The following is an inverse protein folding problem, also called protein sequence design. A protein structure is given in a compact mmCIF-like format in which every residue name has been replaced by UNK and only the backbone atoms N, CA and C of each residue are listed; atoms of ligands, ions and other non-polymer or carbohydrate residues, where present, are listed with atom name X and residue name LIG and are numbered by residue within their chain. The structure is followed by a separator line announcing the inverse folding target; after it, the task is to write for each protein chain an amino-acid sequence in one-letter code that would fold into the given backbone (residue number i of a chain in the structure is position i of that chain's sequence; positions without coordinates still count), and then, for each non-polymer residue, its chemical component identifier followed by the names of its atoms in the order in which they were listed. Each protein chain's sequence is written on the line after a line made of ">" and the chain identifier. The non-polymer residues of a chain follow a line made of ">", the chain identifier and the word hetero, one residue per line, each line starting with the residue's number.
data_IF_208242030718
#
_entry.id   IF_208242030718
#
_cell.length_a   1.000
_cell.length_b   1.000
_cell.length_c   1.000
_cell.angle_alpha   90.00
_cell.angle_beta   90.00
_cell.angle_gamma   90.00
#
_symmetry.space_group_name_H-M   'P 1'
#
loop_
_entity.id
_entity.type
_entity.pdbx_description
1 polymer ?
#
# COMPACT_ATOMS: atom_id res chain seq x y z
N UNK A 1 -6.99 -0.81 3.07
CA UNK A 1 -6.47 0.10 2.12
C UNK A 1 -7.33 1.60 2.20
N UNK A 2 -8.31 1.02 0.61
CA UNK A 2 -9.34 1.96 0.45
C UNK A 2 -10.07 2.32 1.56
N UNK A 3 -10.87 1.55 1.81
CA UNK A 3 -11.80 1.58 3.14
C UNK A 3 -11.11 2.34 4.39
N UNK A 4 -9.97 1.63 4.67
CA UNK A 4 -9.45 2.45 5.65
C UNK A 4 -9.15 4.08 5.63
N UNK A 5 -8.31 4.68 4.66
CA UNK A 5 -8.29 6.23 4.14
C UNK A 5 -9.47 6.74 4.44
N UNK A 6 -10.77 6.05 4.01
CA UNK A 6 -12.04 6.39 3.42
C UNK A 6 -12.49 6.88 4.73
N UNK A 7 -12.74 6.12 5.89
CA UNK A 7 -12.61 5.90 7.69
C UNK A 7 -12.37 7.16 7.94
N UNK A 8 -10.47 7.35 8.23
CA UNK A 8 -9.52 8.31 8.01
C UNK A 8 -10.13 9.74 7.93
N UNK A 9 -10.14 9.98 6.75
CA UNK A 9 -10.31 11.05 5.77
C UNK A 9 -12.17 11.54 6.78
N UNK A 10 -13.56 10.46 6.49
CA UNK A 10 -14.40 11.14 7.29
C UNK A 10 -14.27 11.15 8.60
N UNK A 11 -13.87 10.68 9.03
CA UNK A 11 -13.37 10.80 11.18
C UNK A 11 -12.54 12.18 11.11
N UNK A 12 -11.75 12.77 10.01
CA UNK A 12 -11.30 14.18 10.26
C UNK A 12 -12.25 15.37 9.76
N UNK A 13 -12.66 14.66 8.75
CA UNK A 13 -13.98 16.03 8.33
C UNK A 13 -15.10 15.92 9.47
N UNK A 14 -15.66 14.98 10.45
CA UNK A 14 -16.26 14.80 11.45
C UNK A 14 -15.94 15.80 11.99
N UNK A 15 -14.50 16.11 12.88
CA UNK A 15 -13.84 16.80 13.80
C UNK A 15 -13.62 18.12 13.16
N UNK A 16 -14.67 18.34 12.12
CA UNK A 16 -14.63 19.89 11.39
C UNK A 16 -13.67 20.71 10.79
N UNK A 17 -12.07 19.42 10.63
CA UNK A 17 -10.74 19.79 10.12
C UNK A 17 -11.03 20.10 8.20
N UNK A 18 -10.70 21.37 8.06
CA UNK A 18 -10.68 21.87 6.64
C UNK A 18 -10.13 20.73 5.92
N UNK A 19 -10.67 20.60 4.20
CA UNK A 19 -9.60 19.80 3.48
C UNK A 19 -8.48 20.26 3.06
N UNK A 20 -7.76 21.44 3.50
CA UNK A 20 -6.59 22.20 3.89
C UNK A 20 -5.57 21.49 5.12
N UNK A 21 -6.15 21.65 6.22
CA UNK A 21 -5.68 20.78 7.38
C UNK A 21 -5.78 19.48 7.07
N UNK A 22 -7.10 18.53 7.22
CA UNK A 22 -6.48 17.52 6.60
C UNK A 22 -5.33 16.92 5.46
N UNK A 23 -5.34 17.81 4.73
CA UNK A 23 -4.08 17.44 3.68
C UNK A 23 -2.67 17.28 4.23
N UNK A 24 -2.96 18.32 5.21
CA UNK A 24 -1.43 18.82 5.91
C UNK A 24 -1.17 17.94 7.02
N UNK A 25 -2.04 17.31 7.51
CA UNK A 25 -1.53 16.16 8.52
C UNK A 25 -1.39 14.87 7.67
N UNK A 26 -2.28 14.32 6.62
CA UNK A 26 -1.73 13.23 6.02
C UNK A 26 -0.24 13.67 4.99
N UNK A 27 0.26 15.02 4.77
CA UNK A 27 1.22 14.83 4.16
C UNK A 27 2.31 14.98 5.74
N UNK A 28 2.28 15.26 6.30
CA UNK A 28 3.08 15.07 7.74
C UNK A 28 3.42 13.56 7.67
N UNK A 29 2.02 13.03 8.37
CA UNK A 29 1.95 11.81 8.15
C UNK A 29 3.01 10.96 6.97
N UNK A 30 2.39 11.79 5.91
CA UNK A 30 3.55 11.08 4.57
C UNK A 30 5.02 10.93 4.48
N UNK A 31 5.45 11.73 5.61
CA UNK A 31 7.20 12.00 5.74
C UNK A 31 7.65 10.95 6.64
N UNK A 32 6.97 10.53 7.73
CA UNK A 32 6.83 9.17 8.24
C UNK A 32 6.87 8.46 7.38
N UNK A 33 8.23 7.08 7.35
CA UNK A 33 7.90 5.70 6.92
C UNK A 33 6.56 5.18 7.36
N UNK A 34 5.48 5.29 6.59
CA UNK A 34 4.36 4.78 6.58
C UNK A 34 4.16 3.29 5.70
N UNK A 35 4.42 2.77 6.41
CA UNK A 35 4.23 0.79 5.60
C UNK A 35 2.79 0.89 6.15
N UNK A 36 2.06 0.81 5.11
CA UNK A 36 0.83 0.51 4.29
C UNK A 36 0.62 -0.55 3.25
N UNK A 37 -0.01 -1.41 4.55
CA UNK A 37 -0.56 -2.87 4.35
C UNK A 37 -2.11 -2.91 4.46
N UNK A 38 -2.74 -3.68 3.80
CA UNK A 38 -4.27 -3.80 3.50
C UNK A 38 -4.16 -4.54 4.75
N UNK A 39 -5.91 -4.52 5.25
CA UNK A 39 -6.69 -5.25 6.15
C UNK A 39 -7.08 -6.71 5.69
N UNK A 40 -5.81 -7.43 4.52
CA UNK A 40 -6.19 -8.92 5.12
C UNK A 40 -6.13 -9.58 6.28
N UNK A 41 -6.82 -10.79 6.69
CA UNK A 41 -6.41 -11.48 7.39
C UNK A 41 -5.07 -12.02 7.81
N UNK A 42 -4.33 -11.74 7.32
CA UNK A 42 -3.07 -12.65 7.38
C UNK A 42 -1.93 -11.30 7.44
N UNK A 43 -1.97 -10.34 7.28
CA UNK A 43 -1.33 -9.12 7.40
C UNK A 43 -1.60 -8.22 8.90
N UNK A 44 -2.74 -8.75 9.05
CA UNK A 44 -3.52 -8.23 10.50
C UNK A 44 -2.59 -9.47 12.13
N UNK A 45 -2.00 -10.88 11.24
CA UNK A 45 -1.39 -11.43 12.36
C UNK A 45 0.44 -11.56 11.73
N UNK A 46 0.90 -10.67 10.81
CA UNK A 46 2.30 -10.53 11.06
C UNK A 46 2.69 -9.00 11.94
N UNK A 47 2.15 -8.91 12.91
CA UNK A 47 2.45 -8.16 14.12
C UNK A 47 2.94 -9.25 15.51
N UNK A 48 2.33 -10.76 15.03
CA UNK A 48 2.59 -11.52 16.14
C UNK A 48 3.43 -12.22 15.71
N UNK A 49 3.74 -12.49 14.65
CA UNK A 49 4.25 -13.19 13.99
C UNK A 49 6.09 -13.20 14.13
N UNK A 50 6.80 -13.70 15.03
CA UNK A 50 8.33 -13.74 14.35
C UNK A 50 8.31 -15.42 13.72
N UNK A 51 8.69 -15.44 12.42
CA UNK A 51 8.68 -16.44 11.46
C UNK A 51 9.17 -18.06 11.91
N UNK A 52 8.30 -18.81 11.99
CA UNK A 52 8.44 -20.04 11.91
C UNK A 52 8.65 -20.49 10.26
N UNK A 53 8.72 -20.46 9.18
CA UNK A 53 8.37 -21.14 8.21
C UNK A 53 7.98 -22.48 8.11
N UNK A 54 7.11 -22.76 7.69
CA UNK A 54 5.85 -24.35 7.41
C UNK A 54 6.03 -24.35 5.92
N UNK A 55 6.37 -25.34 5.73
CA UNK A 55 6.55 -26.10 3.84
C UNK A 55 5.11 -25.90 3.32
N UNK A 56 5.03 -25.84 1.90
CA UNK A 56 4.50 -25.45 1.29
C UNK A 56 3.53 -26.43 0.46
N UNK A 57 2.37 -26.94 -0.02
CA UNK A 57 1.99 -27.51 -0.77
C UNK A 57 1.92 -28.05 -2.19
N UNK A 58 1.86 -28.99 -2.91
CA UNK A 58 2.85 -29.83 -4.37
C UNK A 58 1.73 -29.04 -5.45
N UNK A 59 1.66 -27.64 -5.40
CA UNK A 59 0.99 -26.96 -7.00
C UNK A 59 1.35 -25.70 -7.03
N UNK A 60 2.82 -26.04 -7.51
CA UNK A 60 3.51 -24.79 -8.23
C UNK A 60 4.54 -25.48 -9.47
N UNK A 61 4.72 -24.57 -10.26
CA UNK A 61 5.42 -25.51 -11.71
C UNK A 61 7.00 -25.21 -10.84
N UNK A 62 7.91 -26.65 -11.42
CA UNK A 62 8.99 -26.91 -10.93
C UNK A 62 9.99 -25.86 -10.81
N UNK A 63 9.99 -25.07 -10.05
CA UNK A 63 11.38 -24.37 -9.79
C UNK A 63 11.30 -24.28 -8.21
N UNK A 64 12.83 -24.50 -8.27
CA UNK A 64 13.31 -24.78 -6.55
C UNK A 64 12.69 -23.36 -5.72
N UNK A 65 12.56 -23.09 -4.80
CA UNK A 65 12.43 -22.11 -3.57
C UNK A 65 13.54 -21.26 -4.06
N UNK A 66 14.99 -21.51 -4.34
CA UNK A 66 16.20 -20.85 -4.79
C UNK A 66 15.67 -20.04 -6.03
N UNK A 67 15.59 -20.74 -7.29
CA UNK A 67 15.41 -20.16 -8.57
C UNK A 67 14.45 -19.26 -8.57
N UNK A 68 13.11 -19.62 -7.72
CA UNK A 68 12.23 -18.12 -7.81
C UNK A 68 12.62 -17.00 -7.05
N UNK A 69 13.65 -16.87 -6.51
CA UNK A 69 14.14 -16.17 -5.60
C UNK A 69 15.02 -15.20 -6.38
N UNK A 70 16.08 -16.18 -7.13
CA UNK A 70 16.99 -15.37 -8.42
C UNK A 70 15.85 -15.13 -9.36
N UNK A 71 15.19 -15.44 -9.91
CA UNK A 71 14.19 -14.78 -11.08
C UNK A 71 14.04 -13.62 -10.28
N UNK A 72 12.96 -13.49 -8.95
CA UNK A 72 12.47 -12.41 -8.03
C UNK A 72 13.38 -11.05 -8.26
N UNK A 73 14.30 -11.78 -7.50
CA UNK A 73 15.87 -10.72 -7.65
C UNK A 73 16.29 -10.23 -8.78
N UNK A 74 16.81 -10.41 -9.85
CA UNK A 74 16.65 -10.58 -11.35
C UNK A 74 15.65 -9.45 -11.90
N UNK A 75 14.20 -9.72 -11.98
CA UNK A 75 13.38 -8.86 -12.39
C UNK A 75 13.30 -7.61 -11.18
N UNK A 76 13.49 -7.68 -10.11
CA UNK A 76 13.78 -6.01 -9.75
C UNK A 76 14.97 -5.37 -9.57
N UNK A 77 15.92 -5.67 -9.94
CA UNK A 77 17.34 -5.40 -10.40
C UNK A 77 17.27 -4.77 -11.42
N UNK A 78 16.34 -5.24 -12.59
CA UNK A 78 16.08 -4.80 -14.13
C UNK A 78 15.22 -3.60 -14.16
N UNK A 79 14.59 -3.09 -12.93
CA UNK A 79 13.75 -2.18 -13.23
C UNK A 79 14.54 -1.25 -12.50
N UNK A 80 14.39 -0.06 -13.50
CA UNK A 80 14.97 1.06 -12.91
C UNK A 80 14.35 2.55 -11.70
N UNK A 81 14.72 2.80 -10.77
CA UNK A 81 14.53 3.23 -10.21
C UNK A 81 13.22 4.44 -10.34
N UNK A 82 12.92 4.87 -11.55
CA UNK A 82 11.43 6.13 -11.98
C UNK A 82 10.64 4.88 -12.11
N UNK A 83 10.89 3.53 -12.43
CA UNK A 83 9.47 2.59 -12.34
C UNK A 83 8.67 2.64 -10.72
N UNK A 84 9.16 2.63 -9.86
CA UNK A 84 8.67 2.80 -8.80
C UNK A 84 8.40 4.64 -8.39
N UNK A 85 8.94 5.28 -8.74
CA UNK A 85 8.50 6.61 -8.37
C UNK A 85 7.23 6.88 -9.40
N UNK A 86 7.58 6.42 -10.72
CA UNK A 86 6.03 6.69 -11.76
C UNK A 86 5.33 6.21 -11.09
N UNK A 87 4.97 5.01 -10.18
CA UNK A 87 4.18 3.95 -9.11
C UNK A 87 3.86 5.28 -8.40
N UNK A 88 4.72 5.67 -7.90
CA UNK A 88 4.01 6.69 -6.67
C UNK A 88 3.47 7.67 -7.18
N UNK A 89 3.53 8.56 -8.21
CA UNK A 89 2.88 9.28 -8.80
C UNK A 89 1.70 9.33 -9.57
N UNK A 90 1.19 8.25 -9.89
CA UNK A 90 0.63 7.44 -9.96
C UNK A 90 -1.18 7.19 -8.77
N UNK A 91 0.05 6.93 -7.43
CA UNK A 91 -0.56 6.48 -5.82
C UNK A 91 -1.68 8.21 -5.90
N UNK A 92 -0.15 9.08 -5.83
CA UNK A 92 -0.96 10.07 -5.65
C UNK A 92 -1.61 11.44 -6.32
N UNK A 93 -1.63 11.29 -7.31
CA UNK A 93 -2.52 11.27 -8.35
C UNK A 93 -4.28 10.70 -7.92
N UNK A 94 -4.05 9.45 -7.67
CA UNK A 94 -5.40 9.04 -7.38
C UNK A 94 -6.20 9.52 -5.62
N UNK A 95 -5.05 9.98 -5.11
CA UNK A 95 -5.58 10.27 -3.76
C UNK A 95 -5.60 11.99 -4.00
N UNK A 96 -5.62 12.64 -4.91
CA UNK A 96 -6.23 13.90 -5.44
C UNK A 96 -7.53 13.86 -5.69
N UNK A 97 -7.67 12.88 -6.59
CA UNK A 97 -8.84 12.42 -7.15
C UNK A 97 -9.79 12.19 -6.34
N UNK A 98 -9.38 11.62 -5.30
CA UNK A 98 -10.43 10.97 -4.13
C UNK A 98 -10.71 11.75 -3.09
N UNK A 99 -10.10 12.81 -2.74
CA UNK A 99 -10.02 14.01 -2.20
C UNK A 99 -11.75 14.76 -3.04
N UNK A 100 -10.97 15.08 -4.24
CA UNK A 100 -11.92 16.24 -5.14
C UNK A 100 -13.31 15.53 -5.17
N UNK A 101 -13.39 14.32 -5.25
CA UNK A 101 -14.43 13.68 -5.26
C UNK A 101 -15.20 13.39 -4.10
N UNK A 102 -14.94 13.53 -2.86
CA UNK A 102 -15.41 13.81 -1.47
C UNK A 102 -15.16 12.02 -0.84
N UNK A 103 -14.54 11.35 -1.56
CA UNK A 103 -14.73 9.86 -1.38
C UNK A 103 -15.45 8.99 -2.45
N UNK A 104 -16.08 9.77 -3.31
CA UNK A 104 -16.86 8.85 -4.51
C UNK A 104 -15.69 8.31 -5.50
N UNK A 105 -16.15 7.09 -6.63
CA UNK A 105 -15.40 6.66 -7.21
C UNK A 105 -14.53 7.08 -8.36
N UNK A 106 -13.58 6.89 -8.19
CA UNK A 106 -12.55 7.29 -9.29
C UNK A 106 -12.68 6.09 -10.98
N UNK A 107 -13.56 6.66 -11.83
CA UNK A 107 -13.52 5.72 -13.03
C UNK A 107 -12.18 5.25 -13.41
N UNK A 108 -11.77 4.07 -13.89
CA UNK A 108 -10.85 3.98 -14.80
C UNK A 108 -10.15 4.84 -15.72
#
# INVERSE_FOLDING_TARGET
>A
KKNEFRTVIKHLHMKDLTPKEIKAELYLAKKKVLFHQDNARVHRMANEFRYELLSHPAYSPNLAPREQLIETEAYFEGLDKSYYSKGLKKLENRWIKCIELKGDYVEK
#
